data_IF_723895640294
#
_entry.id   IF_723895640294
#
_cell.length_a   1.000
_cell.length_b   1.000
_cell.length_c   1.000
_cell.angle_alpha   90.00
_cell.angle_beta   90.00
_cell.angle_gamma   90.00
#
_symmetry.space_group_name_H-M   'P 1'
#
loop_
_entity.id
_entity.type
_entity.pdbx_description
1 polymer ?
#
# COMPACT_ATOMS: atom_id res chain seq x y z
N UNK A 1 -1.77 9.37 -2.20
CA UNK A 1 -2.78 8.72 -1.18
C UNK A 1 -4.18 8.68 -1.42
N UNK A 2 -4.90 9.81 -2.58
CA UNK A 2 -6.18 9.44 -2.82
C UNK A 2 -6.14 7.85 -3.95
N UNK A 3 -5.11 7.70 -4.99
CA UNK A 3 -5.09 7.04 -5.77
C UNK A 3 -5.53 5.77 -4.94
N UNK A 4 -4.06 5.48 -3.85
CA UNK A 4 -3.90 4.16 -3.31
C UNK A 4 -5.52 3.57 -2.44
N UNK A 5 -6.17 5.05 -2.04
CA UNK A 5 -7.20 4.62 -1.61
C UNK A 5 -8.66 3.99 -2.92
N UNK A 6 -8.72 4.51 -3.93
CA UNK A 6 -9.52 4.35 -4.69
C UNK A 6 -9.12 2.52 -5.38
N UNK A 7 -7.61 2.59 -5.02
CA UNK A 7 -7.39 1.43 -5.69
C UNK A 7 -7.64 -0.22 -4.35
N UNK A 8 -7.40 0.33 -3.15
CA UNK A 8 -8.00 -0.36 -2.25
C UNK A 8 -9.40 -1.07 -1.76
N UNK A 9 -10.07 -0.14 -2.60
CA UNK A 9 -12.00 0.28 -2.74
C UNK A 9 -12.50 -0.91 -3.58
N UNK A 10 -11.38 -0.53 -4.87
CA UNK A 10 -11.66 -1.24 -6.13
C UNK A 10 -11.30 -3.20 -5.75
N UNK A 11 -9.98 -3.48 -5.03
CA UNK A 11 -9.96 -4.68 -4.62
C UNK A 11 -10.93 -5.31 -3.38
N UNK A 12 -11.19 -4.47 -2.63
CA UNK A 12 -12.25 -4.88 -1.47
C UNK A 12 -13.98 -4.77 -2.35
N UNK A 13 -14.44 -4.01 -2.76
CA UNK A 13 -15.47 -4.47 -3.68
C UNK A 13 -15.37 -5.97 -4.61
N UNK A 14 -14.43 -6.41 -5.15
CA UNK A 14 -13.76 -7.29 -5.98
C UNK A 14 -13.70 -8.71 -5.14
N UNK A 15 -13.60 -8.69 -4.01
CA UNK A 15 -13.44 -9.38 -3.11
C UNK A 15 -14.67 -10.09 -2.52
N UNK A 16 -15.45 -9.07 -2.14
CA UNK A 16 -16.56 -9.01 -1.87
C UNK A 16 -17.82 -9.70 -3.01
N UNK A 17 -17.43 -9.21 -3.86
CA UNK A 17 -17.95 -10.02 -5.22
C UNK A 17 -17.34 -11.56 -5.22
N UNK A 18 -16.51 -11.89 -5.49
CA UNK A 18 -15.80 -13.27 -5.32
C UNK A 18 -16.24 -14.06 -4.41
N UNK A 19 -16.63 -13.47 -2.90
CA UNK A 19 -17.20 -14.19 -1.51
C UNK A 19 -19.20 -14.43 -1.77
N UNK A 20 -19.35 -13.38 -2.26
CA UNK A 20 -20.86 -13.73 -2.98
C UNK A 20 -21.44 -14.16 -4.13
N UNK A 21 -20.36 -14.76 -4.96
CA UNK A 21 -20.94 -15.18 -6.02
C UNK A 21 -20.35 -16.59 -5.63
N UNK A 22 -19.59 -17.44 -4.96
CA UNK A 22 -18.84 -18.52 -4.43
C UNK A 22 -18.08 -19.00 -5.34
N UNK A 23 -17.92 -18.07 -6.36
CA UNK A 23 -16.81 -18.74 -7.52
C UNK A 23 -15.87 -18.29 -7.23
N UNK A 24 -14.26 -18.95 -7.94
CA UNK A 24 -12.90 -18.32 -8.31
C UNK A 24 -13.00 -17.61 -9.36
N UNK A 25 -12.62 -16.43 -9.30
CA UNK A 25 -12.92 -15.93 -10.55
C UNK A 25 -11.65 -16.09 -11.30
N UNK A 26 -11.62 -16.93 -12.12
CA UNK A 26 -10.38 -17.61 -13.00
C UNK A 26 -10.95 -17.20 -14.22
N UNK A 27 -10.30 -15.73 -13.91
CA UNK A 27 -10.22 -14.92 -15.51
C UNK A 27 -8.58 -14.60 -15.11
N UNK A 28 -8.01 -15.42 -15.57
CA UNK A 28 -6.82 -15.25 -15.62
C UNK A 28 -5.79 -13.71 -16.23
N UNK A 29 -6.92 -13.08 -16.62
CA UNK A 29 -6.49 -11.43 -17.36
C UNK A 29 -7.17 -10.59 -16.21
N UNK A 30 -8.17 -10.95 -15.68
CA UNK A 30 -8.26 -10.28 -14.17
C UNK A 30 -7.25 -9.95 -13.66
N UNK A 31 -6.70 -10.97 -13.18
CA UNK A 31 -5.61 -11.67 -11.78
C UNK A 31 -4.50 -11.01 -12.41
N UNK A 32 -4.02 -11.00 -13.26
CA UNK A 32 -2.80 -10.50 -14.03
C UNK A 32 -2.87 -8.57 -14.21
N UNK A 33 -3.81 -8.30 -14.45
CA UNK A 33 -4.09 -6.72 -14.54
C UNK A 33 -4.16 -6.23 -13.13
N UNK A 34 -4.48 -7.23 -12.04
CA UNK A 34 -4.61 -6.61 -10.23
C UNK A 34 -2.93 -7.03 -9.84
N UNK A 35 -2.26 -7.94 -10.40
CA UNK A 35 -0.74 -8.05 -10.08
C UNK A 35 -0.24 -7.05 -10.42
N UNK A 36 -0.22 -6.16 -11.77
CA UNK A 36 0.03 -5.28 -12.04
C UNK A 36 0.18 -3.98 -11.41
N UNK A 37 -1.12 -3.75 -11.29
CA UNK A 37 -1.78 -2.92 -10.59
C UNK A 37 -1.50 -2.57 -9.31
N UNK A 38 -0.87 -4.04 -8.37
CA UNK A 38 -0.48 -3.42 -6.63
C UNK A 38 0.98 -3.59 -6.72
N UNK A 39 1.78 -3.82 -7.72
CA UNK A 39 2.84 -3.86 -8.22
C UNK A 39 3.68 -2.24 -8.26
N UNK A 40 2.79 -1.82 -9.16
CA UNK A 40 2.92 -0.35 -9.43
C UNK A 40 2.36 0.71 -8.22
N UNK A 41 1.35 0.16 -7.62
CA UNK A 41 1.52 0.84 -6.30
C UNK A 41 1.82 0.65 -5.18
N UNK A 42 2.46 -0.72 -4.87
CA UNK A 42 3.52 -0.69 -4.09
C UNK A 42 4.80 0.24 -4.32
N UNK A 43 5.08 0.12 -5.56
CA UNK A 43 6.28 1.02 -6.07
C UNK A 43 6.01 2.56 -5.73
N UNK A 44 4.75 2.88 -5.86
CA UNK A 44 4.34 4.14 -5.70
C UNK A 44 4.24 4.90 -4.46
N UNK A 45 4.41 3.93 -3.53
CA UNK A 45 3.87 4.02 -1.75
C UNK A 45 5.12 3.91 -1.32
N UNK A 46 6.37 3.28 -1.98
CA UNK A 46 7.30 2.82 -1.21
C UNK A 46 8.35 4.09 -1.72
N UNK A 47 8.03 4.47 -2.96
CA UNK A 47 8.52 5.83 -3.41
C UNK A 47 7.88 7.07 -2.24
N UNK A 48 6.63 7.29 -1.87
CA UNK A 48 6.18 7.92 -1.20
C UNK A 48 6.98 8.00 0.38
N UNK A 49 6.86 6.47 1.16
CA UNK A 49 6.98 6.40 2.22
C UNK A 49 8.89 6.87 2.56
N UNK A 50 9.34 6.85 1.29
CA UNK A 50 10.99 6.92 1.35
C UNK A 50 11.59 8.34 1.44
N UNK A 51 10.79 9.12 0.58
CA UNK A 51 10.77 10.39 0.66
C UNK A 51 10.48 11.22 2.30
N UNK A 52 9.20 11.21 2.48
CA UNK A 52 8.86 11.17 3.94
C UNK A 52 9.51 10.64 4.81
N UNK A 53 10.23 9.12 5.24
CA UNK A 53 11.51 9.42 5.66
C UNK A 53 12.44 9.88 5.88
N UNK A 54 13.25 9.85 4.51
CA UNK A 54 14.02 11.09 4.44
C UNK A 54 13.62 12.42 5.07
N UNK A 55 12.88 12.93 4.73
CA UNK A 55 12.49 14.28 5.70
C UNK A 55 12.29 14.12 7.16
N UNK A 56 11.97 13.53 7.38
CA UNK A 56 12.05 12.53 8.92
C UNK A 56 12.99 12.71 9.13
N UNK A 57 14.12 12.38 8.49
CA UNK A 57 15.56 11.76 9.20
C UNK A 57 16.31 13.46 9.01
N UNK A 58 16.23 14.24 8.28
CA UNK A 58 16.52 15.85 7.98
C UNK A 58 16.07 16.48 9.11
N UNK A 59 15.06 16.32 9.21
CA UNK A 59 13.95 17.67 10.31
C UNK A 59 14.87 17.11 11.61
N UNK A 60 14.55 15.18 12.02
CA UNK A 60 14.73 15.49 13.88
C UNK A 60 16.22 15.46 13.81
N UNK A 61 16.82 14.78 12.93
CA UNK A 61 18.55 14.36 13.44
C UNK A 61 18.98 15.86 12.85
N UNK A 62 19.13 17.07 12.21
CA UNK A 62 19.99 17.88 11.92
C UNK A 62 19.65 19.76 12.46
N UNK A 63 18.42 19.66 12.31
CA UNK A 63 17.45 20.76 12.31
C UNK A 63 16.94 21.50 13.64
N UNK A 64 16.72 19.96 14.37
CA UNK A 64 16.55 20.45 15.69
C UNK A 64 15.54 21.02 16.21
N UNK A 65 14.01 20.77 14.97
CA UNK A 65 12.80 21.75 14.44
C UNK A 65 11.77 21.26 15.27
N UNK A 66 11.62 20.24 16.21
CA UNK A 66 10.67 20.21 16.94
C UNK A 66 10.59 21.19 17.88
N UNK A 67 10.00 21.96 17.91
CA UNK A 67 9.04 23.22 19.34
C UNK A 67 8.17 22.72 19.91
N UNK A 68 7.49 22.04 18.69
CA UNK A 68 5.68 21.34 18.58
C UNK A 68 5.99 20.07 18.66
N UNK A 69 5.90 19.39 20.08
CA UNK A 69 5.89 17.88 20.14
C UNK A 69 4.72 17.24 19.22
N UNK A 70 4.02 17.32 19.41
CA UNK A 70 2.62 17.21 18.66
C UNK A 70 2.51 16.72 17.67
N UNK A 71 3.17 17.65 16.72
CA UNK A 71 2.78 17.52 15.18
C UNK A 71 4.13 16.55 14.83
N UNK A 72 5.20 16.80 15.95
CA UNK A 72 6.57 15.95 15.21
C UNK A 72 5.82 14.41 15.20
N UNK A 73 5.07 14.34 16.35
CA UNK A 73 4.86 13.08 16.62
C UNK A 73 4.26 12.27 15.89
N UNK A 74 2.94 13.10 15.13
CA UNK A 74 2.16 12.46 14.07
C UNK A 74 2.21 12.52 13.13
N UNK A 75 3.42 12.80 12.63
CA UNK A 75 4.21 13.04 11.48
C UNK A 75 4.86 11.97 10.89
N UNK A 76 5.65 11.65 12.26
CA UNK A 76 6.58 10.04 12.63
C UNK A 76 5.40 8.85 12.50
N UNK A 77 4.49 8.91 13.47
CA UNK A 77 3.46 7.89 13.14
C UNK A 77 2.41 7.78 11.91
N UNK A 78 2.46 8.84 10.97
CA UNK A 78 1.83 8.75 9.76
C UNK A 78 2.63 8.09 8.59
N UNK A 79 4.59 8.22 8.86
CA UNK A 79 5.37 7.77 8.19
C UNK A 79 5.54 5.86 8.73
N UNK A 80 5.18 5.47 9.66
CA UNK A 80 5.21 4.31 10.01
C UNK A 80 4.10 4.03 9.23
N UNK A 81 2.52 4.22 9.49
CA UNK A 81 1.30 3.84 9.27
C UNK A 81 1.50 3.89 7.64
N UNK A 82 2.28 4.80 6.69
CA UNK A 82 2.93 4.70 5.07
C UNK A 82 3.74 3.39 4.99
N UNK A 83 4.79 3.09 5.77
CA UNK A 83 5.28 2.10 6.00
C UNK A 83 4.55 0.62 5.97
N UNK A 84 3.84 0.23 7.37
CA UNK A 84 2.60 -0.71 6.90
C UNK A 84 2.06 -0.84 6.05
N UNK A 85 1.36 0.47 5.46
CA UNK A 85 0.51 0.21 4.23
C UNK A 85 1.30 -0.56 3.02
N UNK A 86 2.63 -0.52 2.92
CA UNK A 86 3.44 -0.70 1.97
C UNK A 86 3.38 -2.17 2.03
N UNK A 87 3.82 -2.91 3.32
CA UNK A 87 3.90 -4.42 3.59
C UNK A 87 2.84 -4.74 3.60
N UNK A 88 1.73 -4.37 3.47
CA UNK A 88 0.33 -5.08 3.05
C UNK A 88 0.09 -5.39 2.02
N UNK A 89 0.11 -4.29 1.13
CA UNK A 89 0.35 -4.29 -0.05
C UNK A 89 1.21 -5.16 -0.90
N UNK A 90 2.58 -5.28 -0.45
CA UNK A 90 3.09 -5.97 -0.79
C UNK A 90 2.78 -7.98 -0.45
N UNK A 91 2.33 -7.88 0.50
CA UNK A 91 1.49 -9.42 0.70
C UNK A 91 0.42 -9.90 0.12
N UNK A 92 -0.32 -8.89 -0.16
CA UNK A 92 -1.70 -8.87 -1.17
C UNK A 92 -0.98 -9.02 -2.65
N UNK A 93 0.03 -8.96 -3.24
CA UNK A 93 0.53 -8.94 -4.67
C UNK A 93 1.44 -10.61 -4.94
N UNK A 94 2.05 -10.76 -3.14
CA UNK A 94 2.47 -12.29 -3.35
C UNK A 94 1.41 -13.09 -3.50
N UNK A 95 0.41 -13.21 -2.61
CA UNK A 95 -1.17 -13.72 -2.31
C UNK A 95 -1.58 -14.11 -3.97
N UNK A 96 -2.08 -12.79 -4.48
CA UNK A 96 -2.43 -13.28 -5.95
C UNK A 96 -1.34 -13.42 -7.30
N UNK A 97 0.33 -13.35 -6.70
CA UNK A 97 0.88 -13.90 -7.99
C UNK A 97 0.60 -15.47 -7.81
N UNK A 98 1.05 -15.71 -6.24
CA UNK A 98 0.59 -17.25 -6.09
C UNK A 98 -1.08 -17.64 -6.34
N UNK A 99 -2.26 -17.01 -6.74
CA UNK A 99 -3.26 -17.27 -6.93
C UNK A 99 -3.00 -17.74 -8.60
N UNK A 100 -2.25 -16.95 -9.40
CA UNK A 100 -2.11 -17.03 -10.77
C UNK A 100 -1.41 -18.47 -11.02
N UNK A 101 -0.41 -18.51 -10.33
CA UNK A 101 0.65 -19.22 -10.66
C UNK A 101 -0.41 -20.81 -10.11
N UNK A 102 -0.85 -20.73 -9.33
CA UNK A 102 -1.97 -21.84 -8.87
C UNK A 102 -2.96 -22.37 -9.92
N UNK A 103 -3.77 -21.56 -10.72
CA UNK A 103 -4.72 -21.38 -11.59
C UNK A 103 -4.35 -22.10 -12.61
#
# INVERSE_FOLDING_TARGET
MGLQVIWSSGLALMDAYALLRKKVVHNPVLVSLFVVGDWVTATLTLAAFASSAGITVLYFGDLGGCNLWEECTKYQIAVAMAFLSWITIAISSLIMFWLLAAG
#
